data_IF_254874531245
#
_entry.id   IF_254874531245
#
_cell.length_a   1.000
_cell.length_b   1.000
_cell.length_c   1.000
_cell.angle_alpha   90.00
_cell.angle_beta   90.00
_cell.angle_gamma   90.00
#
_symmetry.space_group_name_H-M   'P 1'
#
loop_
_entity.id
_entity.type
_entity.pdbx_description
1 polymer ?
#
# COMPACT_ATOMS: atom_id res chain seq x y z
N UNK A 1 -12.25 -22.33 -0.18
CA UNK A 1 -11.46 -21.38 -1.01
C UNK A 1 -10.44 -21.85 -1.90
N UNK A 2 -10.13 -21.20 -2.61
CA UNK A 2 -9.66 -21.27 -3.93
C UNK A 2 -8.08 -20.90 -3.57
N UNK A 3 -6.81 -21.80 -3.62
CA UNK A 3 -5.69 -21.36 -2.98
C UNK A 3 -4.84 -19.67 -3.61
N UNK A 4 -5.54 -19.20 -4.54
CA UNK A 4 -5.30 -17.77 -5.17
C UNK A 4 -5.98 -16.71 -4.29
N UNK A 5 -7.13 -17.03 -3.43
CA UNK A 5 -7.97 -15.98 -2.82
C UNK A 5 -7.24 -15.80 -1.50
N UNK A 6 -6.93 -16.95 -1.06
CA UNK A 6 -6.07 -16.95 0.02
C UNK A 6 -4.88 -15.93 0.47
N UNK A 7 -3.86 -16.24 -0.60
CA UNK A 7 -2.81 -15.74 -1.22
C UNK A 7 -3.13 -14.11 -1.30
N UNK A 8 -4.13 -13.82 -1.87
CA UNK A 8 -4.23 -11.99 -1.73
C UNK A 8 -4.58 -11.65 -0.54
N UNK A 9 -5.74 -12.41 0.51
CA UNK A 9 -6.05 -12.17 1.58
C UNK A 9 -4.72 -11.80 2.11
N UNK A 10 -3.62 -12.93 2.42
CA UNK A 10 -2.67 -12.60 3.36
C UNK A 10 -1.66 -11.47 2.75
N UNK A 11 -1.65 -11.45 1.63
CA UNK A 11 -0.82 -9.88 1.46
C UNK A 11 -1.33 -8.87 1.15
N UNK A 12 -2.76 -8.89 1.26
CA UNK A 12 -3.60 -7.54 1.70
C UNK A 12 -3.17 -7.40 3.21
N UNK A 13 -3.17 -8.25 3.94
CA UNK A 13 -2.73 -7.98 5.40
C UNK A 13 -1.33 -7.75 5.91
N UNK A 14 -0.46 -8.35 4.98
CA UNK A 14 0.79 -7.37 5.21
C UNK A 14 1.33 -6.49 4.66
N UNK A 15 0.25 -5.63 3.47
CA UNK A 15 0.29 -4.34 3.31
C UNK A 15 -0.49 -3.55 4.09
N UNK A 16 -2.09 -4.26 4.95
CA UNK A 16 -2.53 -3.37 5.73
C UNK A 16 -1.61 -3.12 7.36
N UNK A 17 -0.60 -4.16 7.63
CA UNK A 17 0.50 -4.14 8.67
C UNK A 17 1.17 -2.68 8.50
N UNK A 18 1.93 -2.98 7.27
CA UNK A 18 2.67 -1.95 6.81
C UNK A 18 2.67 -1.15 6.63
N UNK A 19 1.17 -0.89 6.14
CA UNK A 19 0.56 0.85 6.29
C UNK A 19 0.71 1.55 8.12
N UNK A 20 -0.11 0.60 8.75
CA UNK A 20 0.03 0.97 10.45
C UNK A 20 1.05 1.25 10.79
N UNK A 21 2.34 0.23 10.54
CA UNK A 21 3.75 0.97 10.53
C UNK A 21 4.16 2.32 10.09
N UNK A 22 4.15 2.47 8.95
CA UNK A 22 4.40 3.69 8.55
C UNK A 22 3.34 4.73 8.94
N UNK A 23 1.59 4.54 9.37
CA UNK A 23 1.10 5.55 9.65
C UNK A 23 2.04 6.03 11.13
N UNK A 24 2.20 4.64 12.08
CA UNK A 24 3.13 5.38 13.29
C UNK A 24 4.46 6.27 13.08
N UNK A 25 5.24 5.56 12.12
CA UNK A 25 6.65 6.04 11.96
C UNK A 25 6.42 7.79 11.55
N UNK A 26 5.16 8.00 10.62
CA UNK A 26 5.28 9.26 10.30
C UNK A 26 4.39 10.21 11.65
N UNK A 27 3.49 9.46 12.09
CA UNK A 27 2.81 10.30 13.41
C UNK A 27 4.36 10.81 14.36
N UNK A 28 5.55 9.77 14.54
CA UNK A 28 6.44 9.69 15.46
C UNK A 28 7.29 11.36 14.52
N UNK A 29 7.49 11.04 13.43
CA UNK A 29 8.42 12.04 12.80
C UNK A 29 7.77 13.33 12.90
N UNK A 30 6.22 13.23 13.07
CA UNK A 30 5.89 14.80 13.40
C UNK A 30 5.71 15.19 14.60
N UNK A 31 5.42 14.57 15.79
CA UNK A 31 5.34 14.44 17.23
C UNK A 31 7.52 14.93 17.67
N UNK A 32 8.14 14.56 17.07
CA UNK A 32 9.15 15.07 17.45
C UNK A 32 10.07 16.40 16.87
N UNK A 33 8.35 16.75 16.12
CA UNK A 33 8.64 18.43 15.27
C UNK A 33 10.26 18.28 14.26
N UNK A 34 10.45 17.14 14.26
CA UNK A 34 11.67 17.27 13.10
C UNK A 34 11.05 16.77 11.61
N UNK A 35 10.72 17.55 10.88
CA UNK A 35 10.58 17.38 9.80
C UNK A 35 9.03 17.63 9.13
N UNK A 36 7.94 17.97 9.22
CA UNK A 36 7.11 18.33 9.60
C UNK A 36 6.11 17.41 7.88
N UNK A 37 6.92 17.97 6.93
CA UNK A 37 6.07 17.55 5.45
C UNK A 37 6.69 16.70 5.29
N UNK A 38 7.85 15.53 5.91
CA UNK A 38 7.92 14.32 5.74
C UNK A 38 7.49 13.17 6.60
N UNK A 39 7.11 13.67 7.69
CA UNK A 39 5.97 13.10 8.88
C UNK A 39 4.44 12.94 8.09
N UNK A 40 4.07 13.53 7.87
CA UNK A 40 2.83 14.19 6.68
C UNK A 40 3.37 13.26 5.59
N UNK A 41 3.84 12.89 4.74
CA UNK A 41 3.80 12.39 3.50
C UNK A 41 3.85 10.41 4.13
N UNK A 42 4.86 10.33 5.08
CA UNK A 42 5.02 9.08 5.30
C UNK A 42 3.76 8.60 6.04
N UNK A 43 2.98 9.81 7.04
CA UNK A 43 1.47 9.25 7.81
C UNK A 43 0.67 9.77 6.64
N UNK A 44 0.34 9.98 6.08
CA UNK A 44 -0.46 9.84 4.90
C UNK A 44 -0.93 8.71 3.71
N UNK A 45 0.69 8.48 3.21
CA UNK A 45 0.69 6.98 2.69
C UNK A 45 0.81 5.62 3.50
N UNK A 46 0.79 5.71 4.81
CA UNK A 46 0.05 4.41 5.38
C UNK A 46 -1.09 4.26 5.92
N UNK A 47 -1.58 5.74 6.18
CA UNK A 47 -3.60 6.09 6.00
C UNK A 47 -3.91 5.64 4.98
N UNK A 48 -3.66 5.95 3.65
CA UNK A 48 -4.19 5.21 2.52
C UNK A 48 -3.84 3.72 2.36
N UNK A 49 -2.40 3.45 2.75
CA UNK A 49 -2.61 2.09 3.08
C UNK A 49 -3.49 0.63 3.42
N UNK A 50 -3.57 1.65 5.12
CA UNK A 50 -4.00 1.03 5.80
C UNK A 50 -5.95 1.19 5.32
N UNK A 51 -6.39 2.10 4.65
CA UNK A 51 -8.02 2.57 3.96
C UNK A 51 -8.29 1.50 3.07
N UNK A 52 -7.39 1.60 2.14
CA UNK A 52 -7.44 0.28 0.97
C UNK A 52 -7.15 -1.34 1.32
N UNK A 53 -6.05 -1.39 1.87
CA UNK A 53 -5.96 -2.95 2.26
C UNK A 53 -7.05 -3.13 3.47
N UNK A 54 -7.38 -2.42 4.16
CA UNK A 54 -8.81 -2.78 5.30
C UNK A 54 -9.91 -3.41 4.31
N UNK A 55 -10.37 -2.75 2.84
CA UNK A 55 -11.85 -2.53 1.98
C UNK A 55 -10.78 -3.79 0.87
N UNK A 56 -9.94 -4.07 0.73
CA UNK A 56 -9.31 -5.33 0.06
C UNK A 56 -9.44 -6.68 0.86
N UNK A 57 -8.55 -6.30 2.04
CA UNK A 57 -8.74 -7.92 2.70
C UNK A 57 -10.40 -8.40 3.14
N UNK A 58 -11.13 -7.63 3.18
CA UNK A 58 -12.97 -7.68 2.91
C UNK A 58 -13.43 -7.91 1.80
N UNK A 59 -12.70 -7.44 0.90
CA UNK A 59 -13.34 -8.04 -0.25
C UNK A 59 -12.39 -9.62 -1.29
N UNK A 60 -11.37 -9.57 -0.85
CA UNK A 60 -10.72 -10.61 -0.96
C UNK A 60 -11.03 -11.73 -0.42
N UNK A 61 -12.41 -12.21 0.09
CA UNK A 61 -12.91 -13.34 0.53
C UNK A 61 -14.05 -13.92 -0.25
N UNK A 62 -14.08 -13.06 -1.37
CA UNK A 62 -14.80 -13.25 -2.53
C UNK A 62 -14.30 -13.23 -4.03
N UNK A 63 -14.25 -14.11 -4.82
CA UNK A 63 -12.89 -14.74 -5.84
C UNK A 63 -14.03 -13.43 -7.31
N UNK A 64 -14.50 -13.36 -7.20
CA UNK A 64 -15.87 -12.49 -7.95
C UNK A 64 -15.20 -10.88 -8.07
N UNK A 65 -15.04 -10.55 -6.76
CA UNK A 65 -14.21 -9.66 -6.39
C UNK A 65 -12.83 -8.68 -6.80
N UNK A 66 -12.63 -10.29 -8.00
CA UNK A 66 -10.53 -9.54 -8.15
C UNK A 66 -10.84 -8.40 -9.57
N UNK A 67 -11.31 -7.88 -9.83
CA UNK A 67 -11.03 -6.91 -10.78
C UNK A 67 -11.56 -5.56 -9.95
N UNK A 68 -12.37 -5.43 -8.77
CA UNK A 68 -12.41 -4.13 -8.16
C UNK A 68 -10.69 -4.18 -6.89
N UNK A 69 -10.55 -5.43 -6.60
CA UNK A 69 -9.20 -5.77 -5.64
C UNK A 69 -8.32 -4.92 -6.85
N UNK A 70 -8.35 -5.53 -8.06
CA UNK A 70 -7.16 -4.69 -8.98
C UNK A 70 -6.83 -3.01 -9.18
N UNK A 71 -8.68 -2.82 -8.96
CA UNK A 71 -8.59 -1.23 -9.24
C UNK A 71 -8.23 -0.68 -8.10
N UNK A 72 -8.39 -0.82 -6.90
CA UNK A 72 -8.57 -0.67 -5.56
C UNK A 72 -6.46 -0.52 -5.26
N UNK A 73 -6.05 -1.52 -5.66
CA UNK A 73 -4.65 -1.61 -5.11
C UNK A 73 -3.98 -0.77 -6.45
N UNK A 74 -4.31 -1.15 -7.66
CA UNK A 74 -3.69 0.59 -8.36
C UNK A 74 -3.78 1.48 -8.17
N UNK A 75 -4.65 2.56 -7.65
CA UNK A 75 -5.54 3.22 -6.75
C UNK A 75 -3.99 3.48 -5.93
N UNK A 76 -4.29 2.34 -5.07
CA UNK A 76 -3.24 2.70 -3.68
C UNK A 76 -1.97 2.66 -4.18
N UNK A 77 -1.50 2.27 -4.99
CA UNK A 77 -0.01 2.14 -6.10
C UNK A 77 0.13 3.77 -6.69
N UNK A 78 -0.85 4.33 -7.14
CA UNK A 78 -0.51 5.70 -7.77
C UNK A 78 -0.26 6.64 -6.86
N UNK A 79 -1.34 6.50 -5.66
CA UNK A 79 -1.18 7.21 -4.70
C UNK A 79 0.25 7.13 -3.80
N UNK A 80 0.85 5.96 -3.46
CA UNK A 80 2.00 5.69 -2.75
C UNK A 80 2.89 6.14 -3.93
N UNK A 81 3.13 6.29 -5.62
CA UNK A 81 3.65 6.94 -6.03
C UNK A 81 4.20 8.17 -6.09
N UNK A 82 2.97 9.26 -6.29
CA UNK A 82 2.71 10.79 -6.07
C UNK A 82 3.65 10.49 -4.92
N UNK A 83 2.83 10.34 -3.30
CA UNK A 83 3.77 10.55 -2.71
C UNK A 83 5.12 10.32 -2.20
N UNK A 84 6.02 9.25 -2.93
CA UNK A 84 7.20 9.00 -3.38
C UNK A 84 7.81 10.36 -4.30
N UNK A 85 7.65 10.72 -5.68
CA UNK A 85 7.72 11.61 -6.18
C UNK A 85 7.71 12.82 -5.66
N UNK A 86 6.57 13.12 -4.56
CA UNK A 86 6.61 14.29 -3.70
C UNK A 86 8.06 14.60 -2.38
N UNK A 87 7.96 13.25 -1.94
CA UNK A 87 9.22 12.98 -0.93
C UNK A 87 10.24 13.05 -1.79
N UNK A 88 10.75 12.79 -2.45
CA UNK A 88 11.83 13.38 -3.64
C UNK A 88 12.27 14.06 -3.70
N UNK A 89 11.23 15.23 -4.05
CA UNK A 89 11.24 16.59 -4.60
C UNK A 89 11.52 17.37 -3.84
N UNK A 90 10.98 17.20 -2.53
CA UNK A 90 10.50 18.61 -1.23
C UNK A 90 11.80 18.01 -0.57
N UNK A 91 12.47 16.83 0.18
CA UNK A 91 13.02 15.99 0.68
C UNK A 91 14.48 15.77 0.88
N UNK A 92 14.51 15.85 -0.84
CA UNK A 92 15.98 14.99 -1.43
C UNK A 92 16.39 13.85 -0.91
N UNK A 93 17.34 13.27 -1.27
CA UNK A 93 17.60 11.82 -1.45
C UNK A 93 18.41 11.60 -0.43
N UNK A 94 19.11 12.45 0.64
CA UNK A 94 19.19 12.55 1.64
C UNK A 94 18.80 11.15 2.84
N UNK A 95 17.49 11.58 2.73
CA UNK A 95 16.47 10.80 4.03
C UNK A 95 16.43 9.47 3.31
N UNK A 96 17.04 8.55 3.02
CA UNK A 96 17.26 6.87 2.89
C UNK A 96 15.60 6.22 3.57
N UNK A 97 15.61 6.84 4.97
CA UNK A 97 14.76 6.16 5.92
C UNK A 97 13.23 6.71 5.18
N UNK A 98 12.86 8.04 5.07
CA UNK A 98 11.29 8.22 4.73
C UNK A 98 11.44 8.25 3.35
N UNK A 99 12.34 7.52 2.52
CA UNK A 99 12.07 7.71 0.94
C UNK A 99 11.92 5.67 1.05
N UNK A 100 12.52 5.09 1.75
CA UNK A 100 12.52 3.62 2.02
C UNK A 100 10.85 3.21 2.65
N UNK A 101 10.68 4.21 3.59
CA UNK A 101 9.11 3.45 3.89
C UNK A 101 7.95 3.60 3.10
N UNK A 102 8.22 5.35 2.37
CA UNK A 102 7.33 4.97 1.25
C UNK A 102 7.49 4.33 -0.04
N UNK A 103 8.49 4.10 -0.58
CA UNK A 103 8.57 2.60 -1.12
C UNK A 103 8.28 1.64 -1.37
N UNK A 104 8.56 1.08 -0.16
CA UNK A 104 8.32 -0.09 0.40
C UNK A 104 6.41 -0.46 0.64
N UNK A 105 6.05 1.07 0.70
CA UNK A 105 4.33 0.57 0.44
C UNK A 105 4.30 0.93 -0.73
N UNK A 106 4.80 1.06 -1.84
CA UNK A 106 4.21 1.76 -3.43
C UNK A 106 4.50 -0.33 -3.70
N UNK A 107 5.50 -0.65 -3.31
CA UNK A 107 6.24 -2.20 -3.44
C UNK A 107 5.24 -3.06 -3.20
N UNK A 108 4.49 -3.15 -1.96
CA UNK A 108 3.89 -3.79 -1.73
C UNK A 108 2.45 -3.84 -1.59
N UNK A 109 1.53 -2.70 -2.63
CA UNK A 109 0.74 -1.94 -3.06
C UNK A 109 0.81 -2.59 -4.32
N UNK A 110 1.89 -2.65 -4.65
CA UNK A 110 2.33 -3.57 -6.42
C UNK A 110 2.24 -4.81 -6.50
N UNK A 111 2.55 -5.71 -5.23
CA UNK A 111 2.53 -6.83 -5.32
C UNK A 111 0.99 -7.30 -4.93
N UNK A 112 0.32 -6.53 -4.16
CA UNK A 112 -1.07 -6.76 -4.44
C UNK A 112 -1.59 -6.51 -5.41
N UNK A 113 -1.60 -5.59 -6.31
CA UNK A 113 -1.63 -5.72 -7.37
C UNK A 113 -1.51 -6.78 -8.28
N UNK A 114 -0.39 -7.31 -8.42
CA UNK A 114 -0.14 -8.59 -9.70
C UNK A 114 -0.75 -9.40 -9.01
N UNK A 115 -0.72 -9.70 -7.48
CA UNK A 115 -1.14 -10.89 -7.28
C UNK A 115 -2.93 -10.87 -7.59
N UNK A 116 -3.96 -9.71 -7.34
CA UNK A 116 -4.73 -9.78 -7.58
C UNK A 116 -5.36 -9.89 -9.19
N UNK A 117 -4.65 -9.43 -10.18
CA UNK A 117 -4.06 -9.44 -11.74
C UNK A 117 -3.95 -10.83 -11.84
N UNK A 118 -3.41 -11.90 -11.25
CA UNK A 118 -3.01 -12.92 -11.56
C UNK A 118 -4.50 -14.16 -11.53
N UNK A 119 -4.73 -13.90 -10.03
CA UNK A 119 -6.19 -14.40 -9.54
C UNK A 119 -7.09 -14.14 -10.65
N UNK A 120 -7.53 -12.93 -11.13
CA UNK A 120 -8.34 -12.34 -11.83
C UNK A 120 -7.94 -12.88 -13.22
N UNK A 121 -7.08 -12.95 -14.14
CA UNK A 121 -6.22 -13.95 -15.21
C UNK A 121 -6.86 -15.55 -15.58
N UNK A 122 -6.98 -16.13 -14.08
CA UNK A 122 -6.64 -17.32 -13.71
C UNK A 122 -8.45 -17.92 -13.67
N UNK A 123 -9.48 -16.69 -13.02
CA UNK A 123 -10.88 -17.29 -12.91
C UNK A 123 -11.25 -16.75 -14.38
N UNK A 124 -10.57 -15.97 -15.36
CA UNK A 124 -10.78 -15.93 -16.80
C UNK A 124 -10.61 -16.75 -17.72
N UNK A 125 -10.36 -17.60 -17.16
CA UNK A 125 -9.85 -19.17 -18.54
C UNK A 125 -10.15 -20.27 -17.50
N UNK A 126 -10.54 -20.00 -16.47
CA UNK A 126 -11.78 -21.50 -16.07
C UNK A 126 -13.12 -21.23 -16.44
#
# INVERSE_FOLDING_TARGET
MPQDAKRVKILTLVALAAGAAAAVFGAVLLAQGQHPVKGGLVLMGGVVLLVINLRLARLANVPSNARLISRASGVGCAVELANLSTAVATVGVADVLALGAIAMGAVLCLVVCLSALVVKRRLERA
#
